data_IF_840875164002
#
_entry.id   IF_840875164002
#
_cell.length_a   1.000
_cell.length_b   1.000
_cell.length_c   1.000
_cell.angle_alpha   90.00
_cell.angle_beta   90.00
_cell.angle_gamma   90.00
#
_symmetry.space_group_name_H-M   'P 1'
#
loop_
_entity.id
_entity.type
_entity.pdbx_description
1 polymer ?
#
# COMPACT_ATOMS: atom_id res chain seq x y z
N UNK A 1 9.83 -22.78 8.22
CA UNK A 1 10.63 -22.01 6.97
C UNK A 1 10.89 -20.60 6.52
N UNK A 2 10.21 -20.29 6.50
CA UNK A 2 9.23 -18.91 6.39
C UNK A 2 9.91 -18.03 7.50
N UNK A 3 9.95 -18.17 8.61
CA UNK A 3 10.61 -17.50 9.76
C UNK A 3 12.25 -17.20 9.60
N UNK A 4 13.00 -18.16 8.70
CA UNK A 4 14.16 -18.31 8.05
C UNK A 4 14.77 -17.09 7.20
N UNK A 5 13.46 -16.81 6.31
CA UNK A 5 13.68 -16.15 5.34
C UNK A 5 14.14 -14.62 5.65
N UNK A 6 13.19 -13.83 6.52
CA UNK A 6 13.67 -13.48 6.55
C UNK A 6 14.33 -12.67 8.31
N UNK A 7 15.03 -13.46 8.57
CA UNK A 7 15.94 -13.24 9.61
C UNK A 7 17.41 -12.24 9.78
N UNK A 8 17.60 -12.80 8.38
CA UNK A 8 18.65 -11.38 7.63
C UNK A 8 17.92 -10.04 7.65
N UNK A 9 16.90 -9.70 7.00
CA UNK A 9 16.04 -8.53 7.12
C UNK A 9 15.85 -8.08 8.30
N UNK A 10 15.48 -8.71 9.26
CA UNK A 10 15.15 -8.71 10.78
C UNK A 10 16.57 -8.05 11.44
N UNK A 11 17.47 -8.97 11.09
CA UNK A 11 19.12 -8.59 11.95
C UNK A 11 18.60 -8.78 13.23
N UNK A 12 17.99 -10.22 13.53
CA UNK A 12 17.84 -10.74 14.89
C UNK A 12 16.94 -9.86 15.50
N UNK A 13 16.09 -8.50 15.08
CA UNK A 13 15.20 -8.00 15.31
C UNK A 13 13.97 -8.50 16.07
N UNK A 14 13.18 -8.95 16.84
CA UNK A 14 12.10 -9.46 17.93
C UNK A 14 10.76 -8.24 18.11
N UNK A 15 9.82 -8.83 17.74
CA UNK A 15 8.59 -8.08 18.19
C UNK A 15 8.67 -7.94 19.26
N UNK A 16 8.90 -8.77 20.06
CA UNK A 16 9.02 -8.95 21.63
C UNK A 16 10.00 -7.73 22.14
N UNK A 17 11.37 -7.44 21.21
CA UNK A 17 12.04 -5.76 22.08
C UNK A 17 11.58 -4.59 21.60
N UNK A 18 10.35 -4.63 20.88
CA UNK A 18 9.64 -3.32 20.27
C UNK A 18 8.39 -2.74 21.67
N UNK A 19 8.09 -1.89 22.16
CA UNK A 19 7.52 -1.32 22.66
C UNK A 19 5.56 -1.72 21.71
N UNK A 20 4.94 -1.52 22.76
CA UNK A 20 3.04 -1.55 21.60
C UNK A 20 3.41 -0.19 20.88
N UNK A 21 2.76 -0.31 20.01
CA UNK A 21 2.27 0.71 18.92
C UNK A 21 1.46 1.66 20.09
N UNK A 22 1.39 3.02 20.29
CA UNK A 22 0.72 3.59 20.93
C UNK A 22 0.21 4.92 20.13
N UNK A 23 -0.86 6.02 20.29
CA UNK A 23 -1.41 7.18 19.75
C UNK A 23 0.10 8.13 20.29
N UNK A 24 1.16 8.03 21.07
CA UNK A 24 1.92 8.77 21.04
C UNK A 24 3.18 8.49 19.92
N UNK A 25 2.88 7.33 19.36
CA UNK A 25 3.72 7.24 18.23
C UNK A 25 3.19 7.85 16.98
N UNK A 26 4.30 8.84 16.26
CA UNK A 26 3.76 9.59 15.45
C UNK A 26 3.33 9.03 13.86
N UNK A 27 3.75 7.47 13.65
CA UNK A 27 2.58 6.59 12.27
C UNK A 27 1.14 5.87 12.81
N UNK A 28 1.21 6.45 14.37
CA UNK A 28 -0.36 5.88 14.84
C UNK A 28 -1.06 6.45 15.85
N UNK A 29 -0.83 7.86 15.80
CA UNK A 29 -1.81 9.04 16.59
C UNK A 29 -3.15 9.08 16.23
N UNK A 30 -3.39 9.16 14.76
CA UNK A 30 -4.44 9.28 14.49
C UNK A 30 -5.55 8.26 14.42
N UNK A 31 -5.07 6.90 14.38
CA UNK A 31 -6.08 5.26 14.74
C UNK A 31 -6.58 5.49 16.09
N UNK A 32 -6.59 6.16 16.97
CA UNK A 32 -7.22 6.46 18.31
C UNK A 32 -7.32 4.53 18.93
N UNK A 33 -8.41 4.49 19.43
CA UNK A 33 -8.48 2.43 19.56
C UNK A 33 -8.28 1.54 18.98
N UNK A 34 -8.19 1.80 17.26
CA UNK A 34 -7.83 1.15 16.52
C UNK A 34 -6.56 0.22 16.42
N UNK A 35 -5.18 1.15 17.52
CA UNK A 35 -4.22 0.43 17.46
C UNK A 35 -3.86 -0.57 18.43
N UNK A 36 -5.02 -0.73 19.42
CA UNK A 36 -5.16 -1.50 20.25
C UNK A 36 -5.51 -3.18 19.40
N UNK A 37 -5.89 -3.07 18.17
CA UNK A 37 -6.70 -4.55 17.36
C UNK A 37 -5.13 -4.40 16.91
N UNK A 38 -3.90 -4.06 16.64
CA UNK A 38 -3.14 -4.31 15.72
C UNK A 38 -1.47 -4.49 16.96
N UNK A 39 -1.66 -4.23 18.32
CA UNK A 39 -0.75 -4.53 19.16
C UNK A 39 -1.16 -6.46 19.30
N UNK A 40 0.28 -7.09 18.84
CA UNK A 40 -0.30 -8.59 19.50
C UNK A 40 -1.36 -9.75 18.45
N UNK A 41 -0.99 -9.15 16.65
CA UNK A 41 -1.54 -9.84 15.73
C UNK A 41 -1.95 -11.19 16.13
N UNK A 42 -3.23 -11.54 16.02
CA UNK A 42 -3.68 -13.13 16.39
C UNK A 42 -3.90 -13.64 15.36
N UNK A 43 -3.28 -14.53 14.45
CA UNK A 43 -3.39 -15.40 13.06
C UNK A 43 -4.24 -16.68 13.34
N UNK A 44 -5.22 -16.66 12.34
CA UNK A 44 -5.98 -17.84 12.19
C UNK A 44 -5.44 -19.30 12.22
N UNK A 45 -6.07 -20.17 12.80
CA UNK A 45 -5.97 -21.19 12.32
C UNK A 45 -6.79 -21.88 11.59
N UNK A 46 -5.62 -22.83 10.08
CA UNK A 46 -5.91 -22.93 8.64
C UNK A 46 -7.66 -23.75 9.28
N UNK A 47 -8.87 -22.99 8.34
CA UNK A 47 -9.28 -23.63 7.74
C UNK A 47 -9.74 -24.14 6.48
N UNK A 48 -10.60 -25.23 6.41
CA UNK A 48 -10.48 -25.71 4.86
C UNK A 48 -11.36 -24.82 4.00
N UNK A 49 -10.23 -24.23 3.38
CA UNK A 49 -10.98 -23.35 2.12
C UNK A 49 -10.95 -24.29 1.13
N UNK A 50 -11.94 -24.80 0.17
CA UNK A 50 -11.52 -25.26 -1.26
C UNK A 50 -11.13 -23.90 -2.13
N UNK A 51 -9.51 -24.62 -2.08
CA UNK A 51 -9.10 -23.63 -3.49
C UNK A 51 -9.72 -23.79 -5.15
N UNK A 52 -10.24 -22.74 -5.62
CA UNK A 52 -10.71 -22.81 -6.58
C UNK A 52 -9.33 -22.81 -7.67
N UNK A 53 -9.43 -24.31 -8.80
CA UNK A 53 -7.93 -24.58 -9.19
C UNK A 53 -7.55 -23.57 -10.14
N UNK A 54 -6.66 -22.90 -10.15
CA UNK A 54 -5.51 -22.62 -11.54
C UNK A 54 -4.27 -22.61 -11.33
N UNK A 55 -3.69 -22.42 -10.02
CA UNK A 55 -2.21 -22.26 -9.27
C UNK A 55 -2.87 -22.91 -7.92
N UNK A 56 -2.91 -23.98 -7.46
CA UNK A 56 -2.26 -24.28 -5.86
C UNK A 56 -1.39 -24.20 -5.02
N UNK A 57 -1.28 -22.75 -4.46
CA UNK A 57 -0.14 -22.52 -3.78
C UNK A 57 -0.69 -22.96 -2.15
N UNK A 58 -0.90 -23.88 -1.49
CA UNK A 58 -1.04 -24.44 -0.29
C UNK A 58 -0.95 -23.30 0.34
N UNK A 59 -1.00 -22.19 0.94
CA UNK A 59 -0.84 -21.52 2.03
C UNK A 59 -2.50 -21.65 3.33
N UNK A 60 -2.12 -22.51 4.20
CA UNK A 60 -3.13 -23.13 5.06
C UNK A 60 -3.98 -22.07 5.43
N UNK A 61 -4.11 -20.46 5.60
CA UNK A 61 -4.81 -19.68 5.86
C UNK A 61 -5.50 -18.25 4.94
N UNK A 62 -4.99 -18.44 3.65
CA UNK A 62 -5.54 -17.88 2.73
C UNK A 62 -5.23 -18.41 1.05
N UNK A 63 -6.43 -18.22 0.33
CA UNK A 63 -6.24 -18.57 -0.99
C UNK A 63 -6.03 -17.42 -2.10
N UNK A 64 -5.21 -17.27 -3.01
CA UNK A 64 -5.15 -16.19 -3.94
C UNK A 64 -5.44 -17.05 -4.96
N UNK A 65 -6.11 -16.67 -5.96
CA UNK A 65 -6.92 -17.32 -7.61
C UNK A 65 -5.88 -16.13 -8.31
N UNK A 66 -5.06 -16.62 -9.27
CA UNK A 66 -4.39 -16.22 -10.37
C UNK A 66 -4.81 -16.12 -12.17
N UNK A 67 -5.75 -15.42 -12.42
CA UNK A 67 -6.13 -15.31 -13.59
C UNK A 67 -5.43 -14.99 -14.40
N UNK A 68 -4.73 -16.29 -15.57
CA UNK A 68 -4.06 -16.18 -16.67
C UNK A 68 -3.13 -17.25 -17.13
N UNK A 69 -3.07 -17.97 -17.71
CA UNK A 69 -1.84 -18.23 -18.40
C UNK A 69 -1.02 -17.56 -19.02
N UNK A 70 -0.05 -17.09 -18.34
CA UNK A 70 0.78 -16.11 -18.99
C UNK A 70 2.33 -16.73 -18.55
N UNK A 71 3.33 -17.39 -19.93
CA UNK A 71 4.60 -17.67 -19.79
C UNK A 71 5.44 -16.54 -19.56
N UNK A 72 5.46 -15.04 -19.47
CA UNK A 72 6.05 -14.36 -19.32
C UNK A 72 6.40 -13.81 -17.36
N UNK A 73 5.65 -14.41 -16.54
CA UNK A 73 5.86 -14.62 -15.14
C UNK A 73 5.84 -15.78 -14.47
N UNK A 74 7.12 -15.24 -13.83
CA UNK A 74 7.56 -16.76 -13.08
C UNK A 74 6.90 -16.38 -11.71
N UNK A 75 6.06 -17.69 -11.05
CA UNK A 75 6.16 -17.92 -9.85
C UNK A 75 6.92 -18.27 -8.99
N UNK A 76 6.95 -18.01 -7.74
CA UNK A 76 7.64 -19.60 -6.75
C UNK A 76 6.82 -18.95 -5.28
N UNK A 77 6.18 -20.33 -4.89
CA UNK A 77 5.88 -20.42 -3.90
C UNK A 77 6.72 -19.55 -2.71
N UNK A 78 6.29 -18.79 -1.44
CA UNK A 78 6.97 -18.46 -0.66
C UNK A 78 7.98 -19.45 0.38
N UNK A 79 7.49 -20.65 -0.03
CA UNK A 79 8.42 -21.92 0.93
C UNK A 79 9.72 -22.39 0.03
N UNK A 80 9.56 -22.24 -1.19
CA UNK A 80 10.51 -22.34 -2.07
C UNK A 80 11.66 -21.03 -2.29
N UNK A 81 10.95 -20.13 -1.87
CA UNK A 81 11.99 -18.94 -1.98
C UNK A 81 13.18 -19.13 -1.11
N UNK A 82 14.71 -19.00 -1.41
CA UNK A 82 15.94 -18.77 -0.74
C UNK A 82 16.10 -17.50 0.18
N UNK A 83 15.63 -16.57 -0.76
CA UNK A 83 16.14 -15.13 -0.38
C UNK A 83 14.50 -14.26 -0.45
N UNK A 84 14.84 -13.35 0.73
CA UNK A 84 14.17 -12.20 0.60
C UNK A 84 14.28 -10.93 -0.90
N UNK A 85 13.02 -10.69 -1.11
CA UNK A 85 13.40 -10.05 -2.49
C UNK A 85 14.29 -8.42 -2.41
N UNK A 86 13.68 -7.86 -1.29
CA UNK A 86 14.74 -6.29 -0.71
C UNK A 86 15.86 -6.93 0.37
N UNK A 87 17.04 -6.88 -0.09
CA UNK A 87 17.71 -7.57 0.59
C UNK A 87 18.48 -6.50 1.71
N UNK A 88 18.75 -5.09 1.61
CA UNK A 88 18.71 -4.23 2.44
C UNK A 88 17.79 -3.41 3.41
N UNK A 89 18.38 -3.13 4.22
CA UNK A 89 16.78 -2.39 5.25
C UNK A 89 16.65 -1.25 4.29
N UNK A 90 15.21 -0.99 4.35
CA UNK A 90 14.65 0.00 3.92
C UNK A 90 14.82 1.59 4.80
N UNK A 91 15.37 2.41 4.59
CA UNK A 91 16.12 3.71 5.33
C UNK A 91 15.10 4.20 6.71
N UNK A 92 13.96 3.93 6.42
CA UNK A 92 12.32 4.34 7.57
C UNK A 92 12.77 2.72 8.22
N UNK A 93 12.86 3.14 9.62
CA UNK A 93 12.73 1.81 10.77
C UNK A 93 11.69 1.46 10.56
N UNK A 94 11.42 0.18 10.80
CA UNK A 94 10.32 -0.85 11.25
C UNK A 94 10.06 -0.61 12.71
N UNK A 95 8.84 -0.63 12.63
CA UNK A 95 7.83 -0.46 14.19
C UNK A 95 7.57 -2.08 14.85
N UNK A 96 6.99 -2.45 15.67
CA UNK A 96 6.58 -3.55 16.78
C UNK A 96 5.62 -4.03 15.36
N UNK A 97 4.79 -3.72 14.86
CA UNK A 97 3.74 -3.97 13.95
C UNK A 97 4.42 -4.48 12.31
N UNK A 98 5.70 -4.22 11.87
CA UNK A 98 6.32 -4.50 11.04
C UNK A 98 6.89 -5.57 11.23
N UNK A 99 7.63 -5.34 12.21
CA UNK A 99 8.38 -6.61 12.89
C UNK A 99 7.39 -7.97 12.69
N UNK A 100 6.04 -7.76 13.41
CA UNK A 100 5.48 -8.71 13.86
C UNK A 100 4.85 -9.69 12.24
N UNK A 101 4.45 -8.73 11.30
CA UNK A 101 3.88 -9.00 9.78
C UNK A 101 4.96 -9.84 9.75
N UNK A 102 6.34 -9.62 9.31
CA UNK A 102 7.45 -10.48 9.20
C UNK A 102 7.82 -11.43 9.52
N UNK A 103 7.34 -11.64 10.96
CA UNK A 103 7.68 -12.83 12.22
C UNK A 103 6.62 -14.11 12.00
N UNK A 104 5.09 -13.11 11.58
CA UNK A 104 3.78 -14.22 11.95
C UNK A 104 3.52 -14.21 9.83
N UNK A 105 4.70 -14.35 8.57
CA UNK A 105 4.04 -14.53 7.60
C UNK A 105 3.41 -15.88 7.71
N UNK A 106 1.62 -15.98 6.88
CA UNK A 106 1.26 -17.25 6.98
C UNK A 106 1.06 -17.74 5.16
N UNK A 107 1.46 -17.39 4.33
CA UNK A 107 2.20 -17.11 3.51
C UNK A 107 2.49 -16.66 1.62
N UNK A 108 2.56 -16.87 0.85
CA UNK A 108 2.91 -16.13 0.00
C UNK A 108 3.51 -16.68 -1.17
N UNK A 109 4.19 -15.38 -2.09
CA UNK A 109 4.72 -16.08 -3.08
C UNK A 109 5.53 -14.90 -4.10
N UNK A 110 6.48 -15.15 -4.78
CA UNK A 110 7.46 -14.05 -5.41
C UNK A 110 6.99 -14.48 -6.75
N UNK A 111 6.61 -13.23 -7.36
CA UNK A 111 6.70 -13.43 -8.64
C UNK A 111 7.90 -12.40 -9.64
N UNK A 112 8.22 -12.62 -10.48
CA UNK A 112 9.11 -12.17 -11.47
C UNK A 112 8.85 -12.02 -12.93
N UNK A 113 8.54 -10.61 -13.54
CA UNK A 113 8.25 -10.44 -14.96
C UNK A 113 9.86 -10.24 -15.50
N UNK A 114 9.67 -11.45 -16.58
CA UNK A 114 10.49 -12.03 -17.16
C UNK A 114 10.75 -10.87 -19.11
N UNK A 115 9.42 -10.70 -19.69
CA UNK A 115 8.79 -10.50 -20.34
C UNK A 115 7.77 -9.29 -20.70
N UNK A 116 7.87 -8.36 -21.34
CA UNK A 116 7.03 -7.58 -21.41
C UNK A 116 5.40 -7.73 -21.38
N UNK A 117 4.66 -7.05 -20.89
CA UNK A 117 3.38 -7.50 -20.86
C UNK A 117 2.45 -6.41 -21.14
N UNK A 118 1.11 -6.28 -22.15
CA UNK A 118 0.01 -4.85 -21.87
C UNK A 118 -0.94 -5.59 -20.97
N UNK A 119 -1.04 -6.30 -21.03
CA UNK A 119 -2.17 -7.32 -19.82
C UNK A 119 -1.87 -7.21 -18.29
N UNK A 120 -2.68 -6.92 -17.45
CA UNK A 120 -2.82 -7.11 -16.33
C UNK A 120 -2.71 -8.26 -15.81
N UNK A 121 -1.77 -8.81 -15.07
CA UNK A 121 -1.76 -10.36 -14.60
C UNK A 121 -2.70 -9.89 -13.32
N UNK A 122 -3.59 -10.71 -12.44
CA UNK A 122 -4.48 -10.21 -11.35
C UNK A 122 -4.26 -11.15 -10.50
N UNK A 123 -4.30 -10.79 -9.08
CA UNK A 123 -4.47 -11.58 -8.02
C UNK A 123 -5.55 -11.37 -7.21
N UNK A 124 -6.63 -11.90 -7.18
CA UNK A 124 -7.68 -11.91 -5.82
C UNK A 124 -7.41 -12.60 -4.82
N UNK A 125 -7.31 -12.25 -3.47
CA UNK A 125 -7.10 -12.57 -2.38
C UNK A 125 -8.33 -13.16 -1.72
N UNK A 126 -8.79 -14.04 -1.03
CA UNK A 126 -9.40 -14.42 -0.35
C UNK A 126 -8.74 -15.07 0.68
N UNK A 127 -9.74 -14.71 2.14
CA UNK A 127 -9.24 -15.57 3.33
C UNK A 127 -10.45 -15.63 4.71
N UNK A 128 -10.88 -16.52 5.12
CA UNK A 128 -11.66 -17.09 6.23
C UNK A 128 -10.93 -16.59 7.33
N UNK A 129 -10.34 -16.03 7.82
CA UNK A 129 -9.04 -15.66 9.26
C UNK A 129 -8.22 -14.77 9.29
N UNK A 130 -7.69 -14.53 10.15
CA UNK A 130 -6.36 -13.39 10.25
C UNK A 130 -5.32 -13.95 9.56
N UNK A 131 -4.82 -13.37 8.45
CA UNK A 131 -3.46 -13.36 7.68
C UNK A 131 -2.50 -12.65 7.26
N UNK A 132 -1.44 -13.18 7.35
CA UNK A 132 -0.44 -11.81 6.47
C UNK A 132 0.42 -12.85 5.22
N UNK A 133 -0.09 -12.39 4.34
CA UNK A 133 -0.03 -12.66 2.90
C UNK A 133 1.86 -12.17 2.58
N UNK A 134 2.88 -12.29 2.17
CA UNK A 134 4.00 -12.17 1.03
C UNK A 134 3.84 -12.17 0.00
N UNK A 135 4.34 -11.11 -0.39
CA UNK A 135 3.96 -10.37 -2.04
C UNK A 135 5.65 -10.13 -2.15
N UNK A 136 6.40 -11.07 -3.28
CA UNK A 136 7.44 -10.41 -3.79
C UNK A 136 6.70 -10.10 -4.82
N UNK A 137 7.92 -8.68 -6.09
CA UNK A 137 7.32 -8.65 -7.19
C UNK A 137 8.40 -7.92 -7.44
N UNK A 138 9.14 -8.70 -8.73
CA UNK A 138 10.51 -8.15 -9.34
C UNK A 138 10.17 -7.90 -10.54
N UNK A 139 10.55 -7.07 -11.55
CA UNK A 139 10.80 -7.08 -13.09
C UNK A 139 12.29 -6.97 -13.76
N UNK A 140 12.46 -7.88 -14.58
CA UNK A 140 14.02 -7.98 -14.74
C UNK A 140 14.17 -6.45 -15.41
N UNK A 141 15.59 -6.51 -15.94
CA UNK A 141 16.08 -5.21 -17.10
C UNK A 141 15.59 -5.20 -18.22
N UNK A 142 15.02 -4.12 -18.24
CA UNK A 142 14.42 -4.05 -19.35
C UNK A 142 12.94 -4.26 -20.09
N UNK A 143 12.23 -4.36 -18.99
CA UNK A 143 10.87 -5.09 -19.05
C UNK A 143 10.33 -4.32 -18.61
N UNK A 144 8.99 -4.51 -18.88
CA UNK A 144 7.26 -4.12 -18.33
C UNK A 144 5.84 -5.07 -18.10
N UNK A 145 5.85 -4.66 -16.87
CA UNK A 145 4.60 -5.54 -16.43
C UNK A 145 3.53 -4.39 -15.64
N UNK A 146 2.25 -5.01 -16.12
CA UNK A 146 1.23 -4.57 -15.10
C UNK A 146 0.14 -5.92 -14.38
N UNK A 147 0.09 -5.14 -13.15
CA UNK A 147 -0.28 -6.16 -12.05
C UNK A 147 -1.70 -5.57 -11.64
N UNK A 148 -2.79 -6.42 -10.95
CA UNK A 148 -3.53 -5.64 -10.36
C UNK A 148 -3.93 -6.56 -9.14
N UNK A 149 -3.75 -6.11 -7.71
CA UNK A 149 -3.80 -6.64 -6.22
C UNK A 149 -4.91 -6.21 -6.41
N UNK A 150 -5.80 -7.39 -5.79
CA UNK A 150 -7.14 -7.52 -5.29
C UNK A 150 -7.58 -8.00 -3.84
N UNK A 151 -7.65 -7.04 -2.77
CA UNK A 151 -7.76 -7.54 -1.76
C UNK A 151 -9.93 -7.40 -1.38
N UNK A 152 -10.40 -8.45 -2.28
CA UNK A 152 -11.72 -8.70 -2.14
C UNK A 152 -12.64 -8.87 -1.23
N UNK A 153 -14.47 -8.61 -1.68
CA UNK A 153 -15.45 -8.89 -0.74
C UNK A 153 -15.30 -10.31 -0.48
N UNK A 154 -14.85 -11.58 -0.07
CA UNK A 154 -14.33 -13.08 -0.18
C UNK A 154 -13.02 -12.93 1.19
N UNK A 155 -13.31 -12.18 1.97
CA UNK A 155 -12.14 -11.90 3.04
C UNK A 155 -13.34 -11.65 4.15
N UNK A 156 -13.28 -12.53 5.50
CA UNK A 156 -14.10 -13.07 6.49
C UNK A 156 -13.13 -12.15 7.65
N UNK A 157 -11.64 -12.48 7.61
CA UNK A 157 -10.46 -12.57 8.75
C UNK A 157 -9.63 -11.00 8.00
N UNK A 158 -9.15 -9.94 9.53
CA UNK A 158 -8.11 -9.48 8.93
C UNK A 158 -6.86 -9.85 7.79
N UNK A 159 -6.84 -8.47 7.11
CA UNK A 159 -5.25 -9.11 6.34
C UNK A 159 -4.36 -8.50 6.62
N UNK A 160 -3.11 -8.63 6.61
CA UNK A 160 -2.05 -7.57 6.92
C UNK A 160 -0.56 -7.74 5.89
N UNK A 161 -0.93 -7.57 4.28
CA UNK A 161 -0.03 -7.96 3.47
C UNK A 161 1.25 -7.21 3.57
N UNK A 162 2.14 -8.24 3.63
CA UNK A 162 3.85 -7.44 2.95
C UNK A 162 3.79 -7.51 1.61
N UNK A 163 4.37 -6.61 1.01
CA UNK A 163 4.41 -6.30 -0.42
C UNK A 163 5.71 -5.80 -0.37
N UNK A 164 6.75 -6.22 -1.22
CA UNK A 164 8.21 -6.04 -1.37
C UNK A 164 8.28 -5.95 -3.64
N UNK A 165 8.71 -5.08 -3.61
CA UNK A 165 8.90 -4.36 -5.02
C UNK A 165 10.35 -4.38 -5.14
N UNK A 166 10.86 -4.65 -6.36
CA UNK A 166 12.40 -5.09 -6.66
C UNK A 166 12.49 -4.52 -7.93
N UNK A 167 12.73 -3.04 -9.03
CA UNK A 167 12.41 -2.91 -10.27
C UNK A 167 13.97 -2.56 -10.65
N UNK A 168 14.82 -3.67 -11.93
CA UNK A 168 15.83 -3.75 -12.28
C UNK A 168 15.80 -2.44 -13.37
N UNK A 169 17.07 -2.40 -13.83
CA UNK A 169 17.34 -0.87 -14.30
C UNK A 169 16.50 -1.06 -15.83
N UNK A 170 16.35 0.30 -16.05
CA UNK A 170 15.08 0.74 -17.04
C UNK A 170 13.62 -0.66 -17.20
N UNK A 171 13.29 -1.25 -16.12
CA UNK A 171 12.44 -1.62 -15.89
C UNK A 171 11.07 -0.52 -15.40
N UNK A 172 9.52 -1.12 -15.65
CA UNK A 172 8.38 -0.36 -15.39
C UNK A 172 7.02 -1.52 -15.13
N UNK A 173 6.66 -0.73 -13.99
CA UNK A 173 5.64 -1.59 -13.00
C UNK A 173 4.65 -0.68 -13.27
N UNK A 174 3.24 -1.13 -13.66
CA UNK A 174 2.17 -0.49 -13.34
C UNK A 174 0.92 -1.56 -12.26
N UNK A 175 0.75 -0.55 -11.13
CA UNK A 175 0.26 -2.22 -9.93
C UNK A 175 -1.46 -0.81 -9.69
N UNK A 176 -2.12 -1.48 -10.05
CA UNK A 176 -3.50 -1.35 -9.48
C UNK A 176 -3.64 -1.99 -8.19
N UNK A 177 -3.50 -1.15 -6.81
CA UNK A 177 -3.82 -2.07 -5.36
C UNK A 177 -5.23 -1.75 -5.07
N UNK A 178 -5.95 -3.16 -5.30
CA UNK A 178 -7.48 -2.52 -4.62
C UNK A 178 -8.22 -3.29 -3.27
N UNK A 179 -8.58 -2.44 -2.06
CA UNK A 179 -9.00 -3.00 -1.08
C UNK A 179 -10.24 -2.33 -1.35
N UNK A 180 -11.38 -3.27 -1.49
CA UNK A 180 -12.74 -3.23 -1.73
C UNK A 180 -13.86 -4.30 -0.71
N UNK A 181 -13.14 -4.26 0.02
CA UNK A 181 -13.37 -5.15 0.94
C UNK A 181 -14.63 -4.97 2.15
N UNK A 182 -15.57 -6.04 2.60
CA UNK A 182 -16.70 -5.83 3.24
C UNK A 182 -16.49 -5.07 4.68
N UNK A 183 -17.41 -4.50 5.37
CA UNK A 183 -17.09 -3.41 6.24
C UNK A 183 -17.37 -4.69 7.47
N UNK A 184 -16.31 -4.02 8.63
CA UNK A 184 -16.00 -4.66 9.79
C UNK A 184 -14.38 -5.55 9.60
N UNK A 185 -13.65 -5.25 8.39
CA UNK A 185 -12.64 -5.68 8.86
C UNK A 185 -11.53 -5.01 8.62
N UNK A 186 -9.95 -4.92 9.00
CA UNK A 186 -9.41 -4.33 8.71
C UNK A 186 -8.13 -4.95 7.81
N UNK A 187 -7.68 -4.16 6.76
CA UNK A 187 -6.73 -4.08 5.84
C UNK A 187 -5.77 -3.60 6.25
N UNK A 188 -4.49 -3.64 6.48
CA UNK A 188 -3.27 -3.22 6.95
C UNK A 188 -2.09 -3.62 5.90
N UNK A 189 -1.53 -2.66 5.39
CA UNK A 189 -0.79 -3.35 3.92
C UNK A 189 0.70 -2.63 4.58
N UNK A 190 1.83 -3.18 4.18
CA UNK A 190 3.23 -2.86 4.54
C UNK A 190 3.90 -2.98 3.04
N UNK A 191 4.34 -1.91 2.05
CA UNK A 191 4.61 -2.05 0.71
C UNK A 191 6.30 -1.03 1.08
N UNK A 192 7.25 -1.77 0.20
CA UNK A 192 8.60 -1.77 0.16
C UNK A 192 8.92 -1.88 -1.28
N UNK A 193 9.21 -0.71 -1.78
CA UNK A 193 9.59 -0.92 -3.00
C UNK A 193 11.33 -0.64 -3.06
N UNK A 194 12.13 -0.79 -4.07
CA UNK A 194 12.97 -0.46 -4.45
C UNK A 194 13.57 -0.64 -5.84
N UNK A 195 13.69 0.72 -6.23
CA UNK A 195 13.91 0.80 -7.78
C UNK A 195 15.36 1.68 -8.38
N UNK A 196 15.48 0.71 -9.21
CA UNK A 196 17.25 0.95 -9.78
C UNK A 196 17.40 1.50 -11.10
N UNK A 197 18.50 2.37 -11.78
CA UNK A 197 18.52 3.20 -12.54
C UNK A 197 17.43 3.16 -13.89
N UNK A 198 16.91 4.13 -13.97
CA UNK A 198 16.29 4.29 -14.90
C UNK A 198 14.70 3.54 -15.09
N UNK A 199 14.43 3.39 -13.79
CA UNK A 199 13.12 2.15 -13.85
C UNK A 199 11.71 3.13 -12.93
N UNK A 200 10.67 2.63 -13.65
CA UNK A 200 9.30 3.52 -13.25
C UNK A 200 8.68 2.21 -12.39
N UNK A 201 7.98 3.20 -11.30
CA UNK A 201 6.90 2.48 -10.70
C UNK A 201 5.47 3.30 -10.72
N UNK A 202 4.44 2.72 -11.28
CA UNK A 202 3.22 3.45 -10.81
C UNK A 202 2.61 2.78 -10.31
N UNK A 203 1.51 3.62 -9.40
CA UNK A 203 0.89 2.60 -8.33
C UNK A 203 -0.79 3.37 -8.04
N UNK A 204 -1.44 2.84 -8.43
CA UNK A 204 -3.01 3.05 -8.46
C UNK A 204 -3.52 2.32 -7.06
N UNK A 205 -4.08 2.99 -5.92
CA UNK A 205 -4.19 2.63 -4.88
C UNK A 205 -5.81 2.89 -4.64
N UNK A 206 -6.31 2.29 -4.98
CA UNK A 206 -8.30 2.11 -5.07
C UNK A 206 -8.76 1.99 -3.16
N UNK A 207 -9.35 2.43 -2.58
CA UNK A 207 -9.82 2.14 -1.52
C UNK A 207 -11.56 2.50 -1.02
N UNK A 208 -11.70 1.41 -0.88
CA UNK A 208 -13.19 1.26 -0.25
C UNK A 208 -13.96 0.39 0.80
N UNK A 209 -14.80 0.41 1.46
CA UNK A 209 -15.05 -0.78 2.05
C UNK A 209 -13.98 -0.97 3.48
N UNK A 210 -13.92 -1.83 3.97
CA UNK A 210 -13.32 -2.00 5.59
C UNK A 210 -13.33 -1.20 6.35
N UNK A 211 -13.37 -2.19 7.76
CA UNK A 211 -13.08 -0.74 8.88
C UNK A 211 -11.84 -0.05 9.24
N UNK A 212 -10.64 -0.57 9.15
CA UNK A 212 -9.31 0.17 8.57
C UNK A 212 -9.15 0.11 7.55
N UNK A 213 -8.77 0.42 6.43
CA UNK A 213 -7.86 0.60 5.46
C UNK A 213 -6.56 1.47 5.59
N UNK A 214 -5.40 0.56 5.75
CA UNK A 214 -4.26 1.21 6.49
C UNK A 214 -2.93 0.87 5.03
N UNK A 215 -2.86 1.57 4.37
CA UNK A 215 -1.17 1.78 3.66
C UNK A 215 -0.09 2.16 3.86
N UNK A 216 1.03 1.91 4.09
CA UNK A 216 2.07 2.23 4.80
C UNK A 216 3.02 1.78 3.30
N UNK A 217 3.73 2.72 2.35
CA UNK A 217 4.25 2.96 1.52
C UNK A 217 6.00 3.41 1.45
N UNK A 218 6.84 3.02 1.53
CA UNK A 218 7.98 2.87 1.56
C UNK A 218 8.96 2.50 0.33
N UNK A 219 8.97 3.73 -0.36
CA UNK A 219 9.73 3.67 -1.78
C UNK A 219 11.29 4.30 -1.77
N UNK A 220 12.39 3.33 -2.06
CA UNK A 220 13.75 3.90 -2.23
C UNK A 220 13.83 3.87 -3.82
N UNK A 221 13.95 5.23 -4.17
CA UNK A 221 14.92 5.40 -5.32
C UNK A 221 16.31 6.14 -5.55
N UNK A 222 16.82 4.46 -5.54
CA UNK A 222 17.86 3.85 -5.42
C UNK A 222 19.09 4.69 -6.68
N UNK A 223 18.14 4.20 -8.04
CA UNK A 223 19.23 4.37 -9.35
C UNK A 223 18.88 6.03 -9.88
N UNK A 224 20.02 6.42 -10.44
CA UNK A 224 19.58 7.84 -11.03
C UNK A 224 18.34 7.87 -12.10
N UNK A 225 17.50 8.72 -12.49
CA UNK A 225 16.68 8.60 -13.10
C UNK A 225 15.41 8.22 -12.72
N UNK A 226 15.43 6.89 -12.06
CA UNK A 226 14.15 6.74 -11.09
C UNK A 226 13.18 7.37 -11.01
N UNK A 227 11.67 6.37 -10.89
CA UNK A 227 10.91 7.36 -11.28
C UNK A 227 9.30 6.56 -10.62
N UNK A 228 8.56 7.19 -9.72
CA UNK A 228 7.73 6.61 -8.99
C UNK A 228 6.55 7.80 -9.11
N UNK A 229 4.82 6.94 -9.35
CA UNK A 229 4.07 7.81 -9.50
C UNK A 229 2.88 6.76 -8.74
N UNK A 230 2.09 7.78 -7.44
CA UNK A 230 0.66 7.40 -6.97
C UNK A 230 -0.39 7.80 -7.19
N UNK A 231 -1.40 7.18 -7.94
CA UNK A 231 -2.56 7.68 -7.66
C UNK A 231 -3.14 7.22 -7.26
N UNK A 232 -4.50 7.48 -5.78
CA UNK A 232 -5.10 7.52 -4.83
C UNK A 232 -6.19 7.92 -5.07
N UNK A 233 -6.99 6.78 -4.58
CA UNK A 233 -8.71 7.28 -4.57
C UNK A 233 -9.32 6.13 -3.35
N UNK A 234 -9.84 6.81 -2.30
CA UNK A 234 -10.48 6.51 -1.30
C UNK A 234 -11.97 7.22 -1.11
N UNK A 235 -13.01 6.03 -0.89
CA UNK A 235 -14.15 6.11 -0.31
C UNK A 235 -14.52 5.76 1.06
N UNK A 236 -14.89 6.89 1.83
CA UNK A 236 -15.65 6.38 3.40
C UNK A 236 -16.53 6.93 3.92
N UNK A 237 -17.22 5.99 4.51
CA UNK A 237 -19.06 5.59 5.21
C UNK A 237 -18.71 5.00 6.51
N UNK A 238 -19.86 5.83 7.18
CA UNK A 238 -19.89 5.17 8.31
C UNK A 238 -18.98 5.21 8.87
N UNK A 239 -18.02 4.77 9.69
CA UNK A 239 -17.51 5.38 10.64
C UNK A 239 -15.52 4.48 10.43
N UNK A 240 -15.55 4.08 8.79
CA UNK A 240 -14.56 3.71 8.41
C UNK A 240 -13.26 4.68 8.39
N UNK A 241 -12.11 3.98 8.50
CA UNK A 241 -10.90 4.73 8.49
C UNK A 241 -9.87 4.63 7.38
N UNK A 242 -9.17 5.45 6.72
CA UNK A 242 -8.71 5.42 5.47
C UNK A 242 -6.97 6.06 5.63
N UNK A 243 -6.09 5.21 6.37
CA UNK A 243 -4.88 5.75 6.45
C UNK A 243 -3.84 5.66 5.51
N UNK A 244 -3.23 6.47 4.44
CA UNK A 244 -2.45 6.20 3.35
C UNK A 244 -0.84 6.92 4.22
N UNK A 245 0.10 6.50 4.15
CA UNK A 245 1.12 6.76 4.97
C UNK A 245 2.13 6.40 3.72
N UNK A 246 2.95 7.14 3.08
CA UNK A 246 3.87 7.23 1.92
C UNK A 246 5.07 8.03 2.23
N UNK A 247 6.03 6.88 2.04
CA UNK A 247 7.48 8.01 2.46
C UNK A 247 8.62 7.94 1.36
N UNK A 248 8.66 8.46 0.31
CA UNK A 248 9.85 8.62 -1.13
C UNK A 248 11.02 9.29 -0.46
N UNK A 249 11.68 8.24 -0.76
CA UNK A 249 13.55 8.59 -0.05
C UNK A 249 14.03 8.42 -2.05
N UNK A 250 14.67 9.79 -2.21
CA UNK A 250 15.31 10.09 -3.15
C UNK A 250 16.71 9.91 -3.39
N UNK A 251 17.72 9.23 -3.39
CA UNK A 251 19.16 9.03 -2.88
C UNK A 251 19.81 8.91 -4.50
N UNK A 252 18.94 8.82 -5.57
CA UNK A 252 19.98 8.69 -7.23
C UNK A 252 18.92 10.29 -7.22
N UNK A 253 20.27 10.63 -8.46
CA UNK A 253 20.47 11.91 -9.22
C UNK A 253 19.02 12.18 -10.57
N UNK A 254 18.33 12.79 -10.68
CA UNK A 254 17.11 13.19 -11.78
C UNK A 254 16.12 11.86 -11.24
N UNK A 255 16.14 11.98 -10.28
CA UNK A 255 14.58 11.09 -9.27
C UNK A 255 13.73 11.99 -9.64
N UNK A 256 12.83 11.22 -10.04
CA UNK A 256 11.07 12.22 -9.67
C UNK A 256 10.23 11.20 -9.15
N UNK A 257 9.28 12.10 -8.55
CA UNK A 257 8.24 11.37 -7.70
C UNK A 257 6.70 12.38 -8.03
N UNK A 258 5.60 11.53 -8.09
CA UNK A 258 4.26 12.44 -8.46
C UNK A 258 3.33 11.44 -7.27
N UNK A 259 3.13 12.13 -6.40
CA UNK A 259 1.50 11.32 -5.68
C UNK A 259 0.89 12.28 -5.59
N UNK A 260 -0.39 11.82 -6.16
CA UNK A 260 -1.70 12.41 -6.22
C UNK A 260 -2.92 11.41 -5.52
N UNK A 261 -3.52 11.81 -4.06
CA UNK A 261 -4.64 11.63 -3.38
C UNK A 261 -5.24 11.86 -3.38
N UNK A 262 -6.61 11.19 -3.35
CA UNK A 262 -8.19 12.02 -3.51
C UNK A 262 -9.23 11.49 -2.53
N UNK A 263 -9.77 11.98 -1.57
CA UNK A 263 -10.09 11.64 -0.70
C UNK A 263 -12.63 11.90 -0.71
N UNK A 264 -13.10 10.68 -0.22
CA UNK A 264 -14.36 11.57 -0.45
C UNK A 264 -14.88 10.53 1.05
N UNK A 265 -15.01 11.38 1.86
CA UNK A 265 -15.72 11.40 2.96
C UNK A 265 -17.00 11.60 3.58
N UNK A 266 -18.22 10.59 4.19
CA UNK A 266 -19.27 10.51 4.64
C UNK A 266 -19.38 10.09 6.30
N UNK A 267 -20.60 10.14 6.54
CA UNK A 267 -20.98 9.82 7.68
C UNK A 267 -19.84 10.34 8.95
N UNK A 268 -19.49 9.51 9.53
CA UNK A 268 -18.48 9.57 10.74
C UNK A 268 -17.08 8.76 10.03
N UNK A 269 -16.77 9.06 8.80
CA UNK A 269 -15.78 7.88 8.23
C UNK A 269 -14.35 9.67 8.44
N UNK A 270 -13.39 8.85 8.58
CA UNK A 270 -11.74 9.33 8.36
C UNK A 270 -10.56 9.32 7.72
N UNK A 271 -10.01 10.29 6.94
CA UNK A 271 -8.90 9.97 6.53
C UNK A 271 -7.94 10.26 6.99
N UNK A 272 -6.73 9.83 7.31
CA UNK A 272 -5.37 10.42 7.09
C UNK A 272 -4.43 10.25 6.34
N UNK A 273 -3.68 10.92 5.60
CA UNK A 273 -2.80 10.62 4.32
C UNK A 273 -1.53 11.88 4.97
N UNK A 274 -0.70 10.35 5.27
CA UNK A 274 1.00 11.17 5.37
C UNK A 274 1.95 11.23 4.58
N UNK A 275 2.55 12.17 4.04
CA UNK A 275 3.27 12.28 3.03
C UNK A 275 4.67 11.98 3.41
N UNK A 276 5.44 11.65 3.03
CA UNK A 276 7.03 12.11 3.12
C UNK A 276 7.79 12.41 1.95
N UNK A 277 7.94 13.29 1.66
CA UNK A 277 9.45 13.04 0.54
C UNK A 277 10.30 13.23 0.71
N UNK A 278 11.85 12.78 0.90
CA UNK A 278 13.15 12.59 1.64
C UNK A 278 13.96 12.97 0.39
N UNK A 279 15.01 14.03 0.46
CA UNK A 279 15.89 13.82 -0.41
C UNK A 279 17.36 14.08 0.02
N UNK A 280 17.83 13.00 -0.16
CA UNK A 280 19.41 12.91 0.15
C UNK A 280 20.52 14.05 -0.52
N UNK A 281 21.13 14.07 0.54
CA UNK A 281 22.59 14.51 0.08
C UNK A 281 23.29 13.75 -1.40
N UNK A 282 23.26 14.89 -2.28
CA UNK A 282 24.09 14.29 -3.46
C UNK A 282 22.72 14.34 -4.85
N UNK A 283 21.59 14.07 -4.60
CA UNK A 283 20.17 13.50 -5.14
C UNK A 283 19.94 14.75 -6.31
N UNK A 284 20.86 15.60 -6.50
CA UNK A 284 20.77 16.41 -7.48
C UNK A 284 19.30 16.00 -8.72
N UNK A 285 18.96 17.24 -9.12
CA UNK A 285 17.80 17.54 -10.04
C UNK A 285 16.54 16.15 -9.53
N UNK A 286 16.20 16.46 -8.27
CA UNK A 286 15.20 15.52 -8.15
C UNK A 286 13.89 16.68 -8.38
N UNK A 287 12.85 15.92 -8.83
CA UNK A 287 11.75 16.69 -8.94
C UNK A 287 10.42 15.63 -8.44
N UNK A 288 9.66 16.37 -7.52
CA UNK A 288 8.84 15.81 -6.37
C UNK A 288 7.58 16.67 -6.11
N UNK A 289 6.73 15.68 -6.22
CA UNK A 289 5.05 16.47 -6.14
C UNK A 289 4.30 15.58 -5.27
N UNK A 290 3.73 16.28 -4.45
CA UNK A 290 2.38 15.43 -3.57
C UNK A 290 1.48 16.70 -3.28
N UNK A 291 0.39 15.64 -3.35
CA UNK A 291 -1.06 16.64 -3.30
C UNK A 291 -2.09 15.44 -2.54
N UNK A 292 -2.89 16.15 -1.62
CA UNK A 292 -3.89 15.15 -1.06
C UNK A 292 -5.13 16.07 -1.01
N UNK A 293 -6.31 15.88 -1.77
CA UNK A 293 -7.50 16.54 -1.58
C UNK A 293 -8.57 15.82 -0.91
N UNK A 294 -9.36 16.41 -0.15
CA UNK A 294 -10.54 15.58 0.77
C UNK A 294 -11.95 16.24 0.50
N UNK A 295 -12.81 15.90 0.05
CA UNK A 295 -13.87 16.13 -0.10
C UNK A 295 -14.98 15.71 1.23
N UNK A 296 -15.84 16.29 2.36
CA UNK A 296 -16.47 16.10 3.38
C UNK A 296 -18.20 16.30 3.14
N UNK A 297 -18.57 15.13 3.16
CA UNK A 297 -20.04 15.22 2.49
C UNK A 297 -21.07 15.02 3.67
N UNK A 298 -20.27 14.91 5.13
CA UNK A 298 -21.03 15.50 6.02
C UNK A 298 -19.93 16.16 7.31
N UNK A 299 -20.58 16.84 8.44
CA UNK A 299 -19.71 17.62 9.40
C UNK A 299 -19.43 16.56 10.32
N UNK A 300 -19.57 15.44 10.48
CA UNK A 300 -18.47 14.83 11.49
C UNK A 300 -17.54 13.65 10.91
N UNK A 301 -17.86 13.69 9.43
CA UNK A 301 -16.40 13.53 8.34
C UNK A 301 -15.44 14.12 8.91
N UNK A 302 -13.64 13.92 8.96
CA UNK A 302 -12.89 14.19 9.31
C UNK A 302 -11.27 13.61 7.94
N UNK A 303 -10.96 14.51 7.98
CA UNK A 303 -9.45 14.13 7.02
C UNK A 303 -8.08 14.54 8.03
N UNK A 304 -6.97 14.37 7.53
CA UNK A 304 -5.60 14.78 8.20
C UNK A 304 -4.72 14.53 7.27
N UNK A 305 -4.39 15.88 6.68
CA UNK A 305 -3.27 16.00 5.59
C UNK A 305 -2.16 16.44 6.15
N UNK A 306 -0.80 15.55 6.33
CA UNK A 306 0.12 15.64 6.92
C UNK A 306 1.56 15.39 5.32
N UNK A 307 1.58 16.48 5.01
CA UNK A 307 2.55 16.43 3.75
C UNK A 307 4.34 16.92 4.27
N UNK A 308 4.98 16.23 4.70
CA UNK A 308 6.40 16.58 4.77
C UNK A 308 7.00 16.56 3.63
N UNK A 309 8.43 17.48 3.93
CA UNK A 309 9.80 17.74 2.82
C UNK A 309 10.87 17.88 4.06
N UNK A 310 11.90 16.46 3.68
CA UNK A 310 13.22 16.73 4.04
C UNK A 310 14.30 16.82 2.52
N UNK A 311 14.25 18.03 3.23
CA UNK A 311 15.65 18.13 1.94
C UNK A 311 16.48 18.69 2.09
N UNK A 312 17.71 17.79 1.79
CA UNK A 312 19.06 17.73 2.32
C UNK A 312 20.14 18.30 0.34
N UNK A 313 19.73 18.70 -0.34
CA UNK A 313 20.17 18.97 -1.52
C UNK A 313 19.85 20.34 -2.13
N UNK A 314 20.28 21.01 -2.54
CA UNK A 314 20.26 22.15 -3.04
C UNK A 314 19.70 22.47 -4.71
N UNK A 315 20.08 21.71 -5.66
CA UNK A 315 19.37 21.77 -6.97
C UNK A 315 18.25 20.97 -7.13
N UNK A 316 17.06 21.02 -6.11
CA UNK A 316 15.85 20.63 -6.41
C UNK A 316 14.62 20.79 -6.82
N UNK A 317 13.55 20.01 -7.54
CA UNK A 317 11.81 21.05 -7.53
C UNK A 317 11.26 20.19 -6.85
N UNK A 318 10.75 20.89 -5.84
CA UNK A 318 9.43 20.13 -4.38
C UNK A 318 8.44 20.87 -4.64
N UNK A 319 7.48 20.39 -4.26
CA UNK A 319 6.23 21.09 -4.06
C UNK A 319 5.30 19.97 -3.25
N UNK A 320 4.08 20.39 -2.46
CA UNK A 320 2.98 20.13 -1.98
C UNK A 320 1.90 20.89 -2.08
N UNK A 321 0.53 20.00 -1.90
CA UNK A 321 -0.67 20.96 -1.97
C UNK A 321 -1.35 19.97 -1.12
N UNK A 322 -2.45 20.59 -0.70
CA UNK A 322 -3.81 19.71 0.51
C UNK A 322 -4.61 21.00 0.70
N UNK A 323 -5.84 20.23 0.29
CA UNK A 323 -7.08 20.78 0.85
C UNK A 323 -8.39 20.00 1.42
N UNK A 324 -8.45 20.18 2.26
CA UNK A 324 -10.02 19.37 2.99
C UNK A 324 -11.07 20.32 3.43
N UNK A 325 -12.42 20.05 2.66
CA UNK A 325 -13.45 21.02 2.77
C UNK A 325 -14.73 20.13 2.66
N UNK A 326 -16.02 20.81 2.61
CA UNK A 326 -17.16 20.28 2.16
C UNK A 326 -17.01 20.47 0.10
N UNK A 327 -18.17 19.63 -0.13
CA UNK A 327 -18.25 20.20 -1.95
C UNK A 327 -18.77 21.84 -2.14
N UNK A 328 -17.92 21.96 -2.81
CA UNK A 328 -18.52 23.30 -3.69
C UNK A 328 -20.02 23.85 -3.67
N UNK A 329 -20.42 24.73 -3.32
CA UNK A 329 -22.49 24.48 -4.16
C UNK A 329 -22.72 24.58 -5.29
N UNK A 330 -21.99 25.00 -5.86
CA UNK A 330 -21.62 25.19 -7.52
C UNK A 330 -21.64 23.50 -8.18
N UNK A 331 -20.62 23.15 -7.75
CA UNK A 331 -20.27 21.78 -8.42
C UNK A 331 -21.32 20.92 -7.61
N UNK A 332 -22.18 20.90 -6.46
CA UNK A 332 -23.33 20.36 -6.07
C UNK A 332 -24.07 20.55 -7.00
N UNK A 333 -24.83 21.87 -7.29
CA UNK A 333 -25.72 21.99 -7.58
C UNK A 333 -25.58 21.53 -9.97
N UNK A 334 -24.10 21.55 -9.79
CA UNK A 334 -24.08 21.31 -11.39
C UNK A 334 -24.18 19.52 -11.67
N UNK A 335 -23.44 18.66 -10.45
CA UNK A 335 -23.54 17.39 -10.42
C UNK A 335 -24.78 16.94 -9.96
N UNK A 336 -26.19 17.69 -9.05
CA UNK A 336 -27.36 17.50 -9.26
C UNK A 336 -28.20 18.02 -10.91
N UNK A 337 -27.65 18.93 -11.01
CA UNK A 337 -28.14 19.14 -12.57
C UNK A 337 -28.52 18.16 -13.72
N UNK A 338 -27.21 17.34 -13.20
CA UNK A 338 -27.18 16.26 -14.70
C UNK A 338 -27.91 14.76 -13.72
N UNK A 339 -27.97 14.98 -13.40
CA UNK A 339 -29.26 13.54 -13.01
C UNK A 339 -28.80 12.83 -11.74
N UNK A 340 -27.80 12.86 -10.83
CA UNK A 340 -27.21 12.28 -9.66
C UNK A 340 -28.19 12.42 -8.64
N UNK A 341 -29.40 12.03 -8.75
CA UNK A 341 -30.27 11.76 -7.62
C UNK A 341 -30.16 11.24 -6.27
N UNK A 342 -28.94 10.73 -6.10
CA UNK A 342 -28.76 9.45 -4.73
C UNK A 342 -27.59 9.90 -4.30
N UNK A 343 -26.07 10.51 -4.27
CA UNK A 343 -25.38 10.47 -4.07
C UNK A 343 -25.00 11.43 -2.76
N UNK A 344 -26.28 12.16 -2.42
CA UNK A 344 -25.94 13.19 -1.74
C UNK A 344 -27.36 13.89 -0.53
N UNK A 345 -28.36 12.61 -0.64
CA UNK A 345 -28.55 12.92 0.74
C UNK A 345 -27.85 13.16 2.06
N UNK A 346 -27.04 13.67 2.12
CA UNK A 346 -26.69 14.21 3.84
C UNK A 346 -27.29 15.29 4.18
N UNK A 347 -27.80 15.67 5.33
CA UNK A 347 -28.66 16.91 5.57
C UNK A 347 -27.73 17.94 5.53
N UNK A 348 -26.89 18.48 4.58
CA UNK A 348 -26.87 20.22 4.74
C UNK A 348 -28.00 20.86 4.53
N UNK A 349 -28.69 21.20 5.51
CA UNK A 349 -29.60 22.15 5.82
C UNK A 349 -29.63 22.14 7.37
#
# INVERSE_FOLDING_TARGET
>A
MKNKLFEKKLKSLSSKDFKNITAKDEDWKYLGKKIFELNDIEIGKSSDIEASKTFDIDSNCFTYEINSEHDHIAIVNIDEVKKPLIKESIKRPFDKFNIEQFEKVTGGFQLNVKEDSEQYFSVNFQSADNTIPYIGISVDKNKSGKLYLNFDQLVIGNIYPIIEIFLNDNSNLEIILSVTSPKGINIVNSLYAQLEKDSNLTIHNISTGAALSRSRMDIDLLGNGSEFSLDGVYFGEETQIHDNRVFVNHLGKNTSSNMITKGVLGDQSSSIFTGTIHIAEGAEKTESHQENRNILLSEEATAQSVPNLEILCDDVICSHGSSVGPIEENVYHYVMSRGSKKLMQTNYL
#
